data_IF_802944593052
#
_entry.id   IF_802944593052
#
_cell.length_a   1.000
_cell.length_b   1.000
_cell.length_c   1.000
_cell.angle_alpha   90.00
_cell.angle_beta   90.00
_cell.angle_gamma   90.00
#
_symmetry.space_group_name_H-M   'P 1'
#
loop_
_entity.id
_entity.type
_entity.pdbx_description
1 polymer ?
#
# COMPACT_ATOMS: atom_id res chain seq x y z
N UNK A 1 5.33 12.67 20.92
CA UNK A 1 6.27 12.77 21.82
C UNK A 1 6.43 14.36 21.40
N UNK A 2 6.40 14.83 20.15
CA UNK A 2 6.85 16.23 20.05
C UNK A 2 5.63 16.84 20.17
N UNK A 3 4.41 16.38 19.65
CA UNK A 3 3.03 17.22 20.12
C UNK A 3 2.91 17.62 21.31
N UNK A 4 3.57 17.32 22.96
CA UNK A 4 3.58 17.00 24.37
C UNK A 4 4.69 18.76 24.65
N UNK A 5 5.55 18.31 23.62
CA UNK A 5 6.58 19.16 23.80
C UNK A 5 6.24 20.53 23.50
N UNK A 6 5.39 21.10 22.29
CA UNK A 6 5.03 22.02 21.91
C UNK A 6 3.68 22.32 23.11
N UNK A 7 3.22 21.95 23.49
CA UNK A 7 1.71 22.17 24.11
C UNK A 7 2.51 22.69 25.50
N UNK A 8 3.58 21.89 26.02
CA UNK A 8 4.42 22.46 27.13
C UNK A 8 5.15 23.75 27.14
N UNK A 9 5.77 24.11 25.86
CA UNK A 9 5.95 25.53 25.02
C UNK A 9 5.46 26.46 25.75
N UNK A 10 4.22 26.09 24.95
CA UNK A 10 2.72 27.16 24.48
C UNK A 10 2.51 27.67 25.76
N UNK A 11 1.75 26.83 27.30
CA UNK A 11 1.47 27.01 28.41
C UNK A 11 2.50 27.82 29.39
N UNK A 12 3.64 28.11 28.86
CA UNK A 12 5.14 28.09 29.81
C UNK A 12 5.06 30.06 29.16
N UNK A 13 4.34 30.54 28.03
CA UNK A 13 4.50 31.80 27.15
C UNK A 13 3.55 32.51 27.92
N UNK A 14 2.65 32.71 29.16
CA UNK A 14 1.90 33.42 29.73
C UNK A 14 2.07 34.05 30.47
N UNK A 15 3.13 34.41 30.73
CA UNK A 15 3.67 35.86 31.53
C UNK A 15 4.67 36.81 31.17
N UNK A 16 4.76 37.20 30.07
CA UNK A 16 5.56 38.14 29.14
C UNK A 16 4.61 39.04 28.70
N UNK A 17 4.06 39.91 30.24
CA UNK A 17 3.92 41.32 29.92
C UNK A 17 4.87 42.54 29.19
N UNK A 18 5.11 42.61 27.71
CA UNK A 18 5.84 43.61 27.32
C UNK A 18 5.06 44.82 27.54
N UNK A 19 5.50 45.90 28.50
CA UNK A 19 4.80 47.14 27.56
C UNK A 19 5.04 47.57 26.89
N UNK A 20 4.88 47.84 25.53
CA UNK A 20 4.81 48.52 24.68
C UNK A 20 3.21 49.43 24.96
N UNK A 21 4.10 50.78 24.89
CA UNK A 21 3.38 51.84 25.07
C UNK A 21 2.89 52.50 23.84
N UNK A 22 1.99 52.16 23.04
CA UNK A 22 1.33 52.46 22.27
C UNK A 22 -0.55 52.38 22.40
N UNK A 23 -0.99 53.13 22.03
CA UNK A 23 -2.39 53.16 22.43
C UNK A 23 -3.56 52.25 21.53
N UNK A 24 -3.52 50.90 21.07
CA UNK A 24 -3.95 50.19 20.42
C UNK A 24 -3.84 49.14 20.92
N UNK A 25 -4.81 48.17 22.04
CA UNK A 25 -4.30 46.59 22.30
C UNK A 25 -4.88 45.43 20.76
N UNK A 26 -3.94 45.39 20.78
CA UNK A 26 -3.33 44.49 19.50
C UNK A 26 -3.63 42.95 20.64
N UNK A 27 -4.49 42.20 20.35
CA UNK A 27 -4.71 41.31 21.12
C UNK A 27 -3.58 40.27 20.57
N UNK A 28 -2.66 39.93 21.53
CA UNK A 28 -1.19 38.76 21.25
C UNK A 28 -1.96 37.56 20.46
N UNK A 29 -2.68 37.06 21.19
CA UNK A 29 -3.90 35.57 20.59
C UNK A 29 -3.70 35.56 18.85
N UNK A 30 -4.45 36.87 19.03
CA UNK A 30 -4.70 36.60 17.51
C UNK A 30 -3.87 36.73 16.56
N UNK A 31 -2.72 37.82 16.69
CA UNK A 31 -1.36 37.80 16.06
C UNK A 31 -0.93 36.66 16.13
N UNK A 32 -0.72 35.55 16.93
CA UNK A 32 -0.21 34.38 17.07
C UNK A 32 -0.51 33.28 16.44
N UNK A 33 -2.06 33.21 16.41
CA UNK A 33 -2.92 32.65 15.79
C UNK A 33 -2.73 33.02 13.95
N UNK A 34 -3.43 33.85 13.66
CA UNK A 34 -2.93 34.28 12.49
C UNK A 34 -1.35 33.77 11.28
N UNK A 35 -0.07 34.12 12.69
CA UNK A 35 0.53 34.22 11.90
C UNK A 35 1.12 32.38 11.87
N UNK A 36 0.30 31.59 13.47
CA UNK A 36 0.30 30.63 13.38
C UNK A 36 -0.11 29.67 11.86
N UNK A 37 -1.16 30.19 11.27
CA UNK A 37 -1.82 29.86 10.16
C UNK A 37 -1.55 30.12 9.10
N UNK A 38 -0.66 31.38 8.52
CA UNK A 38 0.22 31.75 7.68
C UNK A 38 1.35 30.25 7.37
N UNK A 39 2.00 30.21 8.99
CA UNK A 39 3.06 29.25 8.71
C UNK A 39 2.77 27.85 8.50
N UNK A 40 1.61 27.31 9.09
CA UNK A 40 1.52 26.01 8.64
C UNK A 40 0.67 26.09 7.14
N UNK A 41 0.09 26.86 6.94
CA UNK A 41 0.06 27.68 5.18
C UNK A 41 1.10 27.47 4.37
N UNK A 42 1.78 27.94 4.59
CA UNK A 42 3.46 27.74 3.85
C UNK A 42 4.13 26.38 4.06
N UNK A 43 3.76 26.00 5.19
CA UNK A 43 4.47 24.57 5.10
C UNK A 43 3.80 23.19 4.65
N UNK A 44 2.32 23.50 4.24
CA UNK A 44 1.86 23.08 3.49
C UNK A 44 2.02 23.02 2.12
N UNK A 45 2.97 24.21 1.92
CA UNK A 45 3.12 24.49 0.33
C UNK A 45 4.03 23.79 0.15
N UNK A 46 5.55 23.79 0.84
CA UNK A 46 6.74 22.89 1.25
C UNK A 46 6.56 21.50 1.03
N UNK A 47 5.40 20.76 1.60
CA UNK A 47 5.27 19.29 2.04
C UNK A 47 4.82 18.71 0.33
N UNK A 48 5.83 19.23 -0.18
CA UNK A 48 5.17 18.04 -1.79
C UNK A 48 5.27 16.89 -1.64
N UNK A 49 4.40 16.37 -2.10
CA UNK A 49 3.75 14.12 -2.19
C UNK A 49 5.29 14.04 -2.70
N UNK A 50 6.12 14.40 -3.69
CA UNK A 50 6.97 13.95 -4.21
C UNK A 50 8.40 13.22 -3.46
N UNK A 51 8.40 13.39 -2.16
CA UNK A 51 9.28 12.70 -1.34
C UNK A 51 8.99 11.24 -1.11
N UNK A 52 7.38 10.69 -1.23
CA UNK A 52 7.12 9.92 -0.99
C UNK A 52 6.89 9.02 -2.02
N UNK A 53 6.89 9.59 -3.25
CA UNK A 53 7.00 8.87 -4.44
C UNK A 53 8.36 8.15 -4.60
N UNK A 54 9.29 9.20 -4.37
CA UNK A 54 10.90 8.37 -4.48
C UNK A 54 11.04 7.39 -3.89
N UNK A 55 10.72 7.34 -2.44
CA UNK A 55 10.91 5.98 -1.54
C UNK A 55 10.13 5.15 -1.98
N UNK A 56 8.78 4.96 -3.03
CA UNK A 56 7.85 4.05 -2.97
C UNK A 56 8.58 3.01 -4.17
N UNK A 57 9.06 4.12 -5.34
CA UNK A 57 9.51 3.49 -6.20
C UNK A 57 11.20 3.21 -6.00
N UNK A 58 11.51 3.53 -5.49
CA UNK A 58 12.81 3.19 -4.74
C UNK A 58 12.96 1.34 -4.36
N UNK A 59 11.79 1.22 -3.20
CA UNK A 59 11.39 -0.21 -2.77
C UNK A 59 11.15 -1.46 -3.85
N UNK A 60 10.09 -0.42 -4.83
CA UNK A 60 9.86 -1.84 -5.55
C UNK A 60 11.04 -1.90 -6.44
N UNK A 61 11.59 -0.85 -6.98
CA UNK A 61 13.05 -1.37 -7.31
C UNK A 61 13.77 -2.38 -7.06
N UNK A 62 14.20 -2.27 -5.86
CA UNK A 62 14.61 -2.86 -5.17
C UNK A 62 13.98 -4.69 -4.93
N UNK A 63 12.63 -4.25 -4.87
CA UNK A 63 11.66 -5.50 -4.84
C UNK A 63 11.63 -6.38 -5.95
N UNK A 64 11.70 -5.57 -7.08
CA UNK A 64 11.90 -6.04 -9.07
C UNK A 64 13.35 -6.98 -8.62
N UNK A 65 14.68 -6.19 -8.58
CA UNK A 65 15.33 -6.89 -8.21
C UNK A 65 15.99 -8.09 -8.23
N UNK A 66 15.28 -8.31 -6.47
CA UNK A 66 15.28 -9.98 -5.75
C UNK A 66 14.52 -10.59 -6.61
N UNK A 67 13.40 -10.15 -7.29
CA UNK A 67 12.73 -11.52 -7.87
C UNK A 67 13.35 -11.64 -9.07
N UNK A 68 14.02 -10.85 -10.03
CA UNK A 68 14.75 -11.04 -10.97
C UNK A 68 16.09 -12.38 -10.51
N UNK A 69 16.71 -11.77 -9.34
CA UNK A 69 17.55 -12.61 -8.95
C UNK A 69 16.75 -13.96 -8.30
N UNK A 70 15.57 -13.87 -7.52
CA UNK A 70 15.16 -15.22 -7.61
C UNK A 70 14.76 -16.28 -8.79
N UNK A 71 14.54 -15.64 -10.00
CA UNK A 71 14.01 -16.39 -11.13
C UNK A 71 15.79 -16.61 -11.89
N UNK A 72 17.13 -16.11 -11.74
CA UNK A 72 18.66 -16.63 -11.93
C UNK A 72 18.12 -17.56 -11.32
N UNK A 73 17.58 -17.79 -9.77
CA UNK A 73 18.47 -19.02 -9.09
C UNK A 73 17.81 -20.50 -9.58
N UNK A 74 16.29 -20.26 -9.91
CA UNK A 74 15.25 -20.94 -10.71
C UNK A 74 16.23 -21.47 -12.13
N UNK A 75 16.77 -20.68 -12.70
CA UNK A 75 17.59 -21.42 -14.06
C UNK A 75 18.81 -22.11 -13.68
N UNK A 76 19.60 -21.84 -12.79
CA UNK A 76 20.27 -22.16 -11.84
C UNK A 76 19.79 -23.65 -11.68
N UNK A 77 18.81 -24.20 -11.19
CA UNK A 77 18.17 -24.74 -10.75
C UNK A 77 18.34 -24.89 -8.96
N UNK A 78 18.78 -23.90 -8.39
CA UNK A 78 18.98 -24.38 -6.63
C UNK A 78 17.22 -23.08 -6.26
N UNK A 79 16.44 -24.19 -5.95
CA UNK A 79 15.11 -24.05 -6.02
C UNK A 79 14.89 -23.31 -4.25
N UNK A 80 16.20 -23.55 -3.25
CA UNK A 80 16.06 -23.19 -1.92
C UNK A 80 16.40 -21.74 -2.14
N UNK A 81 17.65 -21.45 -3.10
CA UNK A 81 17.86 -19.94 -2.97
C UNK A 81 16.79 -19.02 -3.71
N UNK A 82 16.26 -19.42 -4.97
CA UNK A 82 15.13 -19.31 -5.23
C UNK A 82 13.84 -18.76 -4.49
N UNK A 83 13.64 -19.71 -3.65
CA UNK A 83 12.62 -19.83 -2.42
C UNK A 83 13.11 -18.26 -1.90
N UNK A 84 13.94 -18.43 -1.14
CA UNK A 84 14.74 -17.10 -0.19
C UNK A 84 14.36 -15.45 -1.01
N UNK A 85 15.06 -15.61 -2.23
CA UNK A 85 14.78 -14.37 -2.90
C UNK A 85 13.11 -14.43 -3.70
N UNK A 86 12.44 -14.77 -3.80
CA UNK A 86 11.43 -14.88 -3.79
C UNK A 86 10.69 -14.14 -2.80
N UNK A 87 10.47 -15.23 -1.58
CA UNK A 87 10.09 -14.58 -0.35
C UNK A 87 10.32 -13.12 -0.44
N UNK A 88 11.60 -12.66 -0.15
CA UNK A 88 12.34 -11.31 0.09
C UNK A 88 11.62 -10.24 -0.78
N UNK A 89 10.96 -10.58 -1.91
CA UNK A 89 10.52 -10.28 -3.07
C UNK A 89 9.23 -9.56 -2.63
N UNK A 90 8.62 -11.01 -2.15
CA UNK A 90 6.73 -10.77 -2.01
C UNK A 90 7.09 -9.97 -0.67
N UNK A 91 7.77 -10.03 0.13
CA UNK A 91 7.31 -9.28 1.41
C UNK A 91 7.64 -8.32 0.79
N UNK A 92 8.04 -7.16 0.03
CA UNK A 92 8.06 -5.73 -0.01
C UNK A 92 7.00 -5.41 -0.99
N UNK A 93 5.92 -6.48 -1.47
CA UNK A 93 5.17 -6.10 -2.09
C UNK A 93 5.00 -6.41 -3.79
N UNK A 94 6.30 -6.97 -4.31
CA UNK A 94 6.32 -7.27 -5.87
C UNK A 94 5.13 -8.49 -6.32
N UNK A 95 4.38 -7.69 -6.85
CA UNK A 95 3.05 -8.36 -7.49
C UNK A 95 3.23 -9.84 -7.72
N UNK A 96 4.00 -9.86 -8.94
CA UNK A 96 4.41 -11.20 -9.44
C UNK A 96 5.25 -12.37 -8.08
N UNK A 97 6.13 -11.55 -7.49
CA UNK A 97 6.77 -12.04 -6.81
C UNK A 97 5.65 -13.01 -5.58
N UNK A 98 4.77 -12.38 -5.09
CA UNK A 98 3.89 -12.75 -4.08
C UNK A 98 3.24 -13.53 -4.52
N UNK A 99 2.31 -13.35 -6.10
CA UNK A 99 1.22 -14.76 -6.32
C UNK A 99 2.53 -16.11 -6.47
N UNK A 100 3.71 -15.69 -6.78
CA UNK A 100 4.59 -16.96 -6.97
C UNK A 100 5.22 -17.81 -6.36
N UNK A 101 5.06 -16.86 -4.89
CA UNK A 101 5.66 -17.60 -3.38
C UNK A 101 4.18 -18.07 -3.13
N UNK A 102 3.12 -17.63 -3.01
CA UNK A 102 1.83 -18.34 -3.06
C UNK A 102 2.00 -19.57 -3.52
N UNK A 103 2.25 -19.67 -4.50
CA UNK A 103 2.42 -21.03 -5.34
C UNK A 103 3.21 -22.42 -4.67
N UNK A 104 4.29 -21.45 -3.77
CA UNK A 104 5.00 -22.47 -2.95
C UNK A 104 4.55 -22.88 -1.81
N UNK A 105 3.67 -22.16 -1.53
CA UNK A 105 3.39 -22.76 0.13
C UNK A 105 2.05 -23.24 0.32
N UNK A 106 1.46 -24.07 1.37
CA UNK A 106 0.66 -24.74 1.31
C UNK A 106 -0.73 -24.13 1.64
N UNK A 107 -1.99 -24.80 1.06
CA UNK A 107 -2.94 -23.93 0.51
C UNK A 107 -3.43 -22.53 1.47
N UNK A 108 -3.55 -22.99 2.85
CA UNK A 108 -4.09 -22.16 3.89
C UNK A 108 -3.32 -20.72 4.01
N UNK A 109 -1.76 -21.35 3.82
CA UNK A 109 -0.85 -20.29 4.09
C UNK A 109 -0.72 -19.29 2.52
N UNK A 110 -0.97 -19.79 1.43
CA UNK A 110 -0.99 -19.29 0.22
C UNK A 110 -2.32 -18.72 -0.01
N UNK A 111 -3.28 -18.37 0.63
CA UNK A 111 -4.44 -17.59 0.31
C UNK A 111 -3.93 -16.07 0.66
N UNK A 112 -3.24 -16.07 2.05
CA UNK A 112 -2.95 -14.62 2.30
C UNK A 112 -2.07 -13.86 1.15
N UNK A 113 -0.95 -14.89 0.81
CA UNK A 113 -0.35 -14.18 -0.63
C UNK A 113 -1.07 -14.06 -1.58
N UNK A 114 -2.09 -15.01 -2.24
CA UNK A 114 -2.83 -14.13 -3.29
C UNK A 114 -3.33 -13.40 -2.81
N UNK A 115 -4.41 -13.12 -2.02
CA UNK A 115 -5.30 -12.00 -1.15
C UNK A 115 -4.60 -10.63 -1.57
N UNK A 116 -2.62 -10.55 -1.30
CA UNK A 116 -1.74 -9.37 -1.31
C UNK A 116 -1.50 -9.15 -2.98
N UNK A 117 -1.51 -9.80 -3.60
CA UNK A 117 -1.32 -9.68 -4.99
C UNK A 117 -2.32 -9.45 -5.51
N UNK A 118 -3.86 -9.77 -5.32
CA UNK A 118 -5.28 -10.29 -6.10
C UNK A 118 -5.61 -8.55 -5.56
N UNK A 119 -5.33 -8.14 -4.55
CA UNK A 119 -5.47 -6.55 -4.24
C UNK A 119 -4.75 -5.48 -5.22
N UNK A 120 -3.74 -5.91 -5.39
CA UNK A 120 -2.59 -4.86 -6.15
C UNK A 120 -3.05 -5.00 -8.31
N UNK A 121 -4.32 -6.19 -8.29
CA UNK A 121 -4.75 -5.84 -9.39
C UNK A 121 -4.14 -7.33 -10.46
N UNK A 122 -3.21 -8.00 -9.52
CA UNK A 122 -3.13 -9.32 -10.24
C UNK A 122 -4.02 -10.59 -11.14
N UNK A 123 -4.31 -10.40 -12.04
CA UNK A 123 -5.37 -11.33 -12.44
C UNK A 123 -5.71 -12.81 -12.01
N UNK A 124 -3.98 -13.35 -12.09
CA UNK A 124 -4.01 -14.42 -11.89
C UNK A 124 -4.00 -15.09 -10.50
N UNK A 125 -3.93 -14.13 -9.69
CA UNK A 125 -4.05 -14.11 -8.30
C UNK A 125 -5.49 -14.14 -7.79
N UNK A 126 -6.30 -13.22 -8.54
CA UNK A 126 -7.40 -13.61 -8.37
C UNK A 126 -8.31 -14.09 -9.03
N UNK A 127 -8.04 -14.70 -9.98
CA UNK A 127 -8.47 -15.85 -10.96
C UNK A 127 -8.27 -17.22 -10.28
N UNK A 128 -7.13 -17.22 -9.17
CA UNK A 128 -6.72 -18.56 -8.43
C UNK A 128 -7.67 -18.32 -7.13
N UNK A 129 -7.55 -17.21 -6.45
CA UNK A 129 -8.85 -16.72 -5.43
C UNK A 129 -10.09 -17.33 -5.65
N UNK A 130 -10.41 -17.01 -6.80
CA UNK A 130 -11.99 -17.02 -7.57
C UNK A 130 -12.22 -18.68 -7.48
N UNK A 131 -10.82 -19.38 -7.79
CA UNK A 131 -11.31 -21.20 -8.08
C UNK A 131 -11.22 -21.63 -6.45
N UNK A 132 -10.54 -20.73 -5.59
CA UNK A 132 -10.50 -21.60 -3.97
C UNK A 132 -11.48 -21.11 -3.37
N UNK A 133 -12.32 -19.82 -3.94
CA UNK A 133 -13.61 -19.72 -2.81
C UNK A 133 -14.37 -20.26 -3.93
N UNK A 134 -14.63 -21.05 -4.96
CA UNK A 134 -16.02 -21.26 -5.71
C UNK A 134 -16.22 -22.35 -4.72
N UNK A 135 -15.50 -23.41 -4.38
CA UNK A 135 -15.92 -24.15 -3.49
C UNK A 135 -16.79 -24.03 -1.86
N UNK A 136 -16.11 -23.25 -1.20
CA UNK A 136 -15.87 -22.48 -0.03
C UNK A 136 -17.04 -21.39 0.30
N UNK A 137 -17.04 -20.65 -0.51
CA UNK A 137 -17.69 -18.79 -0.32
C UNK A 137 -17.91 -18.35 -1.18
N UNK A 138 -19.14 -18.78 -1.90
CA UNK A 138 -19.80 -17.95 -3.01
C UNK A 138 -19.54 -16.58 -3.24
N UNK A 139 -19.87 -15.71 -2.23
CA UNK A 139 -19.17 -14.65 -1.89
C UNK A 139 -18.01 -13.80 -2.14
N UNK A 140 -16.93 -14.62 -1.66
CA UNK A 140 -15.60 -14.29 -1.79
C UNK A 140 -15.49 -14.80 -3.11
N UNK A 141 -15.95 -15.79 -3.86
CA UNK A 141 -15.17 -16.27 -5.01
C UNK A 141 -16.20 -15.17 -6.30
N UNK A 142 -17.30 -14.67 -6.48
CA UNK A 142 -18.13 -14.29 -7.04
C UNK A 142 -17.34 -12.39 -7.16
N UNK A 143 -16.75 -11.90 -6.00
CA UNK A 143 -16.36 -11.05 -5.72
C UNK A 143 -14.47 -10.55 -6.59
N UNK A 144 -14.22 -11.47 -6.16
CA UNK A 144 -12.61 -11.88 -6.88
C UNK A 144 -12.67 -12.03 -8.02
N UNK A 145 -13.36 -12.78 -8.82
CA UNK A 145 -13.93 -12.95 -10.53
C UNK A 145 -14.59 -12.15 -10.88
N UNK A 146 -15.42 -10.90 -10.30
CA UNK A 146 -15.91 -9.76 -10.78
C UNK A 146 -14.51 -8.94 -11.13
N UNK A 147 -13.56 -8.67 -10.13
CA UNK A 147 -12.80 -7.87 -9.98
C UNK A 147 -11.50 -8.45 -11.13
N UNK A 148 -11.42 -9.52 -11.64
CA UNK A 148 -10.84 -10.32 -12.86
C UNK A 148 -10.94 -9.73 -13.78
N UNK A 149 -12.11 -9.80 -13.94
CA UNK A 149 -13.66 -9.95 -15.26
C UNK A 149 -13.30 -8.40 -15.44
N UNK A 150 -13.43 -7.29 -14.61
CA UNK A 150 -13.49 -5.41 -14.99
C UNK A 150 -11.89 -5.34 -15.56
N UNK A 151 -10.89 -6.08 -15.23
CA UNK A 151 -9.86 -5.71 -15.50
C UNK A 151 -9.35 -5.41 -16.58
N UNK A 152 -8.19 -4.98 -18.07
CA UNK A 152 -8.31 -5.18 -19.44
C UNK A 152 -7.86 -5.32 -19.89
N UNK A 153 -7.07 -6.77 -19.06
CA UNK A 153 -6.59 -7.49 -20.10
C UNK A 153 -7.74 -8.84 -20.56
N UNK A 154 -7.49 -9.03 -21.79
CA UNK A 154 -8.22 -9.43 -22.34
C UNK A 154 -7.74 -10.87 -22.48
N UNK A 155 -6.44 -11.64 -22.48
CA UNK A 155 -6.19 -13.15 -22.55
C UNK A 155 -6.82 -13.80 -21.22
N UNK A 156 -6.93 -13.25 -20.35
CA UNK A 156 -7.51 -13.64 -18.92
C UNK A 156 -9.07 -13.87 -18.70
N UNK A 157 -10.09 -13.01 -20.13
CA UNK A 157 -11.31 -12.34 -19.71
C UNK A 157 -11.84 -13.73 -19.77
N UNK A 158 -11.24 -14.40 -21.30
CA UNK A 158 -12.00 -15.70 -21.48
C UNK A 158 -12.39 -16.79 -20.55
N UNK A 159 -10.99 -17.07 -19.88
CA UNK A 159 -11.09 -18.10 -18.86
C UNK A 159 -12.05 -17.89 -17.36
N UNK A 160 -12.01 -16.83 -17.40
CA UNK A 160 -13.00 -15.70 -15.70
C UNK A 160 -14.56 -16.21 -16.61
N UNK A 161 -14.68 -15.94 -17.80
CA UNK A 161 -15.84 -15.65 -18.06
C UNK A 161 -16.59 -16.94 -17.94
N UNK A 162 -15.97 -18.25 -18.51
CA UNK A 162 -16.63 -19.76 -17.97
C UNK A 162 -16.70 -19.62 -16.50
N UNK A 163 -16.18 -19.13 -15.50
CA UNK A 163 -16.16 -18.89 -13.94
C UNK A 163 -17.09 -18.34 -14.18
N UNK A 164 -17.36 -16.67 -14.31
CA UNK A 164 -18.96 -15.88 -13.79
C UNK A 164 -20.01 -16.73 -14.33
N UNK A 165 -19.63 -17.04 -15.54
CA UNK A 165 -21.47 -17.15 -16.34
C UNK A 165 -21.77 -18.83 -15.17
N UNK A 166 -20.61 -19.23 -15.09
CA UNK A 166 -21.19 -20.78 -13.73
C UNK A 166 -21.43 -20.09 -12.59
N UNK A 167 -21.20 -18.64 -12.11
CA UNK A 167 -21.66 -18.17 -10.99
C UNK A 167 -23.16 -16.88 -10.95
N UNK A 168 -23.20 -16.49 -12.11
CA UNK A 168 -24.42 -16.01 -12.38
C UNK A 168 -25.67 -16.81 -12.81
N UNK A 169 -25.62 -17.89 -13.08
CA UNK A 169 -27.06 -18.81 -13.34
C UNK A 169 -26.75 -19.79 -11.91
N UNK A 170 -26.47 -19.57 -11.01
CA UNK A 170 -26.84 -20.04 -9.62
C UNK A 170 -27.00 -19.74 -8.81
#
# INVERSE_FOLDING_TARGET
>A
MFFLFIQRFFNNMNTINICINTNKEYNLRTILFKGLKLFFWIALLSFSPSSMADKTQASQESAKAQYIQAIAYYDKKDKRQALIWLKKSAEQGYVEAQFLYANKLPFERAIKWYEKSAKQGYIRAQYMLGLIYFTGSYTQAKKWTQRAYESKDSAMKNNMESLWKAYKDR
#
